data_IF_715549524157
#
_entry.id   IF_715549524157
#
_cell.length_a   1.000
_cell.length_b   1.000
_cell.length_c   1.000
_cell.angle_alpha   90.00
_cell.angle_beta   90.00
_cell.angle_gamma   90.00
#
_symmetry.space_group_name_H-M   'P 1'
#
loop_
_entity.id
_entity.type
_entity.pdbx_description
1 polymer ?
#
# COMPACT_ATOMS: atom_id res chain seq x y z
N UNK A 1 85.97 -19.76 -42.92
CA UNK A 1 84.98 -19.83 -44.33
C UNK A 1 83.05 -20.26 -43.67
N UNK A 2 82.23 -19.50 -44.48
CA UNK A 2 80.95 -19.59 -44.67
C UNK A 2 80.46 -21.23 -45.69
N UNK A 3 79.63 -22.05 -44.90
CA UNK A 3 78.23 -21.44 -45.32
C UNK A 3 77.25 -22.62 -43.89
N UNK A 4 76.20 -22.27 -43.75
CA UNK A 4 75.10 -21.12 -44.21
C UNK A 4 73.63 -21.04 -43.09
N UNK A 5 72.91 -20.54 -43.20
CA UNK A 5 71.71 -20.24 -42.57
C UNK A 5 70.39 -19.65 -43.75
N UNK A 6 69.48 -20.66 -44.06
CA UNK A 6 68.34 -19.43 -45.27
C UNK A 6 67.75 -18.72 -44.32
N UNK A 7 66.64 -17.90 -45.03
CA UNK A 7 65.52 -16.73 -44.70
C UNK A 7 64.54 -17.27 -44.43
N UNK A 8 63.52 -16.71 -42.82
CA UNK A 8 62.42 -16.97 -42.77
C UNK A 8 61.95 -15.86 -42.22
N UNK A 9 61.33 -14.99 -43.32
CA UNK A 9 59.94 -14.17 -42.50
C UNK A 9 58.99 -14.38 -41.76
N UNK A 10 58.21 -14.58 -40.94
CA UNK A 10 56.82 -14.43 -40.38
C UNK A 10 56.26 -13.05 -40.48
N UNK A 11 55.28 -13.58 -41.29
CA UNK A 11 54.00 -12.48 -41.76
C UNK A 11 53.50 -11.83 -40.51
N UNK A 12 53.27 -10.45 -40.55
CA UNK A 12 52.55 -10.02 -39.55
C UNK A 12 51.00 -9.19 -40.36
N UNK A 13 50.40 -10.18 -40.48
CA UNK A 13 49.23 -9.66 -40.98
C UNK A 13 47.83 -9.20 -39.86
N UNK A 14 48.04 -7.90 -39.89
CA UNK A 14 46.98 -7.61 -39.14
C UNK A 14 45.48 -7.20 -39.83
N UNK A 15 45.01 -8.43 -39.77
CA UNK A 15 43.40 -8.22 -40.22
C UNK A 15 42.93 -7.59 -39.30
N UNK A 16 42.57 -6.26 -39.34
CA UNK A 16 42.08 -4.88 -38.47
C UNK A 16 40.31 -5.29 -39.61
N UNK A 17 39.28 -5.85 -38.69
CA UNK A 17 38.06 -6.12 -39.11
C UNK A 17 37.26 -4.96 -38.74
N UNK A 18 37.14 -3.89 -39.64
CA UNK A 18 36.01 -2.57 -39.23
C UNK A 18 34.80 -3.07 -38.75
N UNK A 19 34.84 -3.14 -38.05
CA UNK A 19 33.22 -2.84 -37.63
C UNK A 19 32.85 -1.64 -37.95
N UNK A 20 31.76 -1.49 -38.94
CA UNK A 20 30.88 -0.64 -39.60
C UNK A 20 30.11 -0.11 -38.93
N UNK A 21 30.53 0.81 -37.68
CA UNK A 21 29.58 1.28 -37.06
C UNK A 21 29.06 2.33 -37.96
N UNK A 22 27.37 1.92 -37.94
CA UNK A 22 26.35 2.47 -38.94
C UNK A 22 25.82 3.55 -37.29
N UNK A 23 26.49 4.77 -37.25
CA UNK A 23 26.58 5.88 -36.48
C UNK A 23 25.23 6.56 -37.08
N UNK A 24 23.58 6.53 -37.02
CA UNK A 24 23.03 7.28 -36.88
C UNK A 24 22.99 7.42 -35.28
N UNK A 25 24.11 8.67 -35.24
CA UNK A 25 24.05 9.62 -33.97
C UNK A 25 23.84 10.57 -33.98
N UNK A 26 21.69 10.64 -34.15
CA UNK A 26 21.23 11.69 -34.10
C UNK A 26 20.90 12.20 -32.42
N UNK A 27 21.90 12.71 -31.75
CA UNK A 27 21.86 13.22 -30.40
C UNK A 27 20.61 14.65 -30.74
N UNK A 28 19.59 14.65 -30.16
CA UNK A 28 18.39 15.12 -30.23
C UNK A 28 18.85 17.06 -30.17
N UNK A 29 18.76 17.51 -31.13
CA UNK A 29 19.02 19.21 -31.01
C UNK A 29 18.83 19.44 -29.27
N UNK A 30 19.86 20.60 -29.26
CA UNK A 30 19.47 20.49 -27.36
C UNK A 30 18.20 21.41 -27.22
N UNK A 31 17.70 21.84 -28.14
CA UNK A 31 16.13 22.63 -28.08
C UNK A 31 15.18 21.56 -27.85
N UNK A 32 15.14 20.55 -28.31
CA UNK A 32 14.29 19.46 -27.99
C UNK A 32 14.42 19.08 -26.22
N UNK A 33 15.45 18.70 -26.31
CA UNK A 33 15.45 18.48 -24.74
C UNK A 33 15.53 19.31 -23.64
N UNK A 34 15.13 20.89 -23.96
CA UNK A 34 14.94 22.02 -23.64
C UNK A 34 13.55 21.92 -23.28
N UNK A 35 13.17 22.17 -24.37
CA UNK A 35 10.96 22.04 -24.31
C UNK A 35 10.85 20.47 -23.76
N UNK A 36 11.00 19.71 -24.20
CA UNK A 36 10.63 18.68 -23.26
C UNK A 36 10.68 18.90 -21.54
N UNK A 37 12.03 19.30 -21.37
CA UNK A 37 11.96 19.49 -20.03
C UNK A 37 11.09 20.45 -19.33
N UNK A 38 10.93 21.84 -19.76
CA UNK A 38 10.18 22.91 -19.72
C UNK A 38 9.15 22.04 -19.45
N UNK A 39 8.10 21.54 -20.66
CA UNK A 39 6.77 20.69 -20.48
C UNK A 39 7.00 19.87 -19.56
N UNK A 40 8.16 19.06 -18.79
CA UNK A 40 7.61 18.45 -17.77
C UNK A 40 7.49 19.02 -16.55
N UNK A 41 8.21 20.44 -16.31
CA UNK A 41 7.92 21.65 -15.13
C UNK A 41 6.69 21.40 -15.20
N UNK A 42 6.25 22.18 -15.99
CA UNK A 42 4.69 22.44 -16.50
C UNK A 42 3.52 21.55 -15.85
N UNK A 43 3.57 20.38 -16.15
CA UNK A 43 2.91 19.19 -16.14
C UNK A 43 3.08 18.49 -14.89
N UNK A 44 4.13 18.36 -14.52
CA UNK A 44 4.63 18.27 -12.85
C UNK A 44 3.98 19.78 -11.89
N UNK A 45 4.03 20.88 -12.25
CA UNK A 45 3.49 22.08 -11.77
C UNK A 45 1.67 21.69 -11.47
N UNK A 46 1.26 21.66 -12.82
CA UNK A 46 -0.14 21.34 -12.88
C UNK A 46 -0.52 20.05 -11.96
N UNK A 47 -0.28 19.30 -11.94
CA UNK A 47 -0.36 17.99 -10.92
C UNK A 47 -0.59 18.42 -9.30
N UNK A 48 0.64 19.24 -9.32
CA UNK A 48 0.67 19.60 -7.97
C UNK A 48 -0.59 20.79 -7.18
N UNK A 49 -0.76 21.55 -8.41
CA UNK A 49 -2.02 22.45 -7.98
C UNK A 49 -2.89 21.52 -8.01
N UNK A 50 -2.97 20.75 -9.25
CA UNK A 50 -4.33 19.62 -8.77
C UNK A 50 -4.48 19.10 -7.10
N UNK A 51 -3.65 18.33 -7.33
CA UNK A 51 -3.48 17.33 -5.75
C UNK A 51 -3.62 18.48 -4.72
N UNK A 52 -2.85 20.38 -4.40
CA UNK A 52 -3.19 20.91 -3.48
C UNK A 52 -4.60 21.21 -3.86
N UNK A 53 -5.29 21.35 -4.50
CA UNK A 53 -6.94 22.69 -4.53
C UNK A 53 -7.42 21.05 -4.52
N UNK A 54 -7.30 19.94 -4.56
CA UNK A 54 -8.36 18.74 -4.34
C UNK A 54 -8.84 19.05 -3.09
N UNK A 55 -7.48 18.64 -2.27
CA UNK A 55 -7.20 19.08 -0.93
C UNK A 55 -8.14 19.95 -0.06
N UNK A 56 -7.88 21.08 -0.89
CA UNK A 56 -8.34 22.37 -0.34
C UNK A 56 -9.66 22.45 -0.32
N UNK A 57 -9.74 22.40 -1.55
CA UNK A 57 -11.72 22.28 -2.21
C UNK A 57 -12.28 21.19 -0.97
N UNK A 58 -11.46 19.76 -0.88
CA UNK A 58 -12.62 18.64 0.36
C UNK A 58 -12.31 19.53 1.21
N UNK A 59 -11.33 19.98 2.36
CA UNK A 59 -12.07 20.27 3.17
C UNK A 59 -12.32 21.66 3.74
N UNK A 60 -12.63 22.80 2.68
CA UNK A 60 -12.99 24.04 2.78
C UNK A 60 -14.69 23.61 2.78
N UNK A 61 -14.95 22.19 1.80
CA UNK A 61 -16.32 22.06 1.59
C UNK A 61 -17.14 21.52 2.22
N UNK A 62 -15.83 20.19 2.67
CA UNK A 62 -16.61 19.76 4.25
C UNK A 62 -16.41 20.09 5.27
N UNK A 63 -15.52 21.58 5.63
CA UNK A 63 -15.85 22.58 6.87
C UNK A 63 -17.33 23.27 6.64
N UNK A 64 -17.75 23.95 5.25
CA UNK A 64 -18.68 24.20 5.14
C UNK A 64 -20.21 23.05 5.16
N UNK A 65 -20.02 22.18 4.87
CA UNK A 65 -21.11 20.94 5.24
C UNK A 65 -21.52 20.49 6.51
N UNK A 66 -20.37 20.63 7.40
CA UNK A 66 -20.12 20.54 8.74
C UNK A 66 -20.80 21.65 9.88
N UNK A 67 -20.39 22.82 8.87
CA UNK A 67 -21.45 24.03 9.66
C UNK A 67 -22.59 24.35 9.30
N UNK A 68 -23.34 23.60 8.31
CA UNK A 68 -24.58 23.21 7.79
C UNK A 68 -25.33 21.96 8.46
N UNK A 69 -24.73 21.56 9.56
CA UNK A 69 -25.12 20.39 10.03
C UNK A 69 -25.65 18.85 9.21
N UNK A 70 -24.63 19.14 7.97
CA UNK A 70 -24.84 18.25 6.86
C UNK A 70 -24.17 16.96 7.40
N UNK A 71 -23.36 17.36 7.56
CA UNK A 71 -21.36 16.21 7.92
C UNK A 71 -21.38 16.16 9.42
N UNK A 72 -22.27 15.05 10.39
CA UNK A 72 -22.47 15.29 11.69
C UNK A 72 -21.23 14.48 12.66
N UNK A 73 -21.23 13.49 11.88
CA UNK A 73 -19.88 12.38 12.81
C UNK A 73 -18.41 12.54 12.27
N UNK A 74 -18.26 13.49 11.70
CA UNK A 74 -16.89 13.57 10.67
C UNK A 74 -16.93 15.38 11.05
N UNK A 75 -16.18 15.73 12.10
CA UNK A 75 -15.32 16.44 12.87
C UNK A 75 -14.60 17.48 12.34
N UNK A 76 -13.36 16.62 11.01
CA UNK A 76 -12.35 16.84 11.00
C UNK A 76 -12.74 16.49 8.87
N UNK A 77 -14.02 17.32 8.48
CA UNK A 77 -14.32 16.60 7.39
C UNK A 77 -13.60 16.77 6.17
N UNK A 78 -13.22 16.07 5.06
CA UNK A 78 -13.10 14.80 4.56
C UNK A 78 -12.81 13.52 5.83
N UNK A 79 -11.64 14.02 6.59
CA UNK A 79 -11.57 12.85 7.71
C UNK A 79 -12.14 13.02 8.48
N UNK A 80 -11.97 11.51 9.08
CA UNK A 80 -13.30 11.27 10.49
C UNK A 80 -12.72 11.20 11.81
N UNK A 81 -11.89 12.08 12.07
CA UNK A 81 -11.41 12.94 13.00
C UNK A 81 -11.37 14.29 13.89
N UNK A 82 -10.61 14.77 14.42
CA UNK A 82 -10.85 16.10 15.27
C UNK A 82 -9.42 16.46 14.77
N UNK A 83 -9.37 17.88 15.40
CA UNK A 83 -8.20 18.95 15.47
C UNK A 83 -7.73 18.49 16.91
N UNK A 84 -5.93 18.40 16.46
CA UNK A 84 -5.43 18.32 17.85
C UNK A 84 -3.86 19.38 17.76
N UNK A 85 -3.51 20.15 19.18
CA UNK A 85 -2.61 20.68 18.77
C UNK A 85 -0.85 20.24 18.96
N UNK A 86 0.03 20.62 18.00
CA UNK A 86 0.94 20.21 18.08
C UNK A 86 1.85 19.94 19.53
N UNK A 87 2.48 18.79 19.73
CA UNK A 87 2.45 18.36 21.17
C UNK A 87 4.41 18.14 21.02
N UNK A 88 5.24 18.06 21.93
CA UNK A 88 6.70 18.17 21.79
C UNK A 88 6.73 16.01 22.27
N UNK A 89 5.59 15.53 21.91
CA UNK A 89 6.21 14.05 21.62
C UNK A 89 5.95 13.84 20.36
N UNK A 90 6.04 14.78 19.10
CA UNK A 90 6.53 14.67 18.38
C UNK A 90 8.03 14.36 17.69
N UNK A 91 8.61 15.59 18.82
CA UNK A 91 10.19 15.53 18.42
C UNK A 91 10.74 13.82 18.27
N UNK A 92 10.34 13.29 18.82
CA UNK A 92 11.20 11.66 18.98
C UNK A 92 11.20 11.80 16.83
N UNK A 93 9.99 11.36 16.69
CA UNK A 93 9.27 11.26 15.24
C UNK A 93 10.18 11.87 14.16
N UNK A 94 9.78 13.37 14.75
CA UNK A 94 10.85 14.48 13.57
C UNK A 94 12.07 14.67 13.67
N UNK A 95 12.81 14.17 14.44
CA UNK A 95 14.55 13.98 14.70
C UNK A 95 14.40 12.30 14.06
N UNK A 96 13.71 11.58 13.95
CA UNK A 96 14.15 10.21 13.15
C UNK A 96 13.96 10.15 11.67
N UNK A 97 12.41 11.09 11.23
CA UNK A 97 12.23 11.35 9.66
C UNK A 97 13.18 12.27 9.37
N UNK A 98 13.94 13.22 9.97
CA UNK A 98 14.95 14.39 9.51
C UNK A 98 16.28 13.49 9.15
N UNK A 99 16.73 12.21 10.02
CA UNK A 99 18.02 11.67 10.17
C UNK A 99 17.58 10.60 8.78
N UNK A 100 16.35 9.80 8.64
CA UNK A 100 15.50 9.33 7.25
C UNK A 100 15.58 10.34 6.15
N UNK A 101 15.49 10.97 6.14
CA UNK A 101 15.68 11.81 4.97
C UNK A 101 17.01 12.10 4.38
N UNK A 102 17.88 12.32 5.42
CA UNK A 102 19.41 11.90 5.02
C UNK A 102 20.13 10.97 4.63
N UNK A 103 19.73 10.21 5.52
CA UNK A 103 20.91 8.94 5.78
C UNK A 103 19.67 8.01 4.94
N UNK A 104 18.69 7.44 4.66
CA UNK A 104 18.33 6.72 3.81
C UNK A 104 18.52 6.41 2.74
N UNK A 105 18.56 7.10 2.06
CA UNK A 105 18.48 6.94 0.47
C UNK A 105 19.98 6.47 0.16
N UNK A 106 20.87 7.23 0.52
CA UNK A 106 22.09 6.79 0.70
C UNK A 106 22.84 5.50 1.06
N UNK A 107 21.98 4.58 2.47
CA UNK A 107 22.10 3.60 2.76
C UNK A 107 21.74 2.48 1.69
N UNK A 108 20.35 2.84 1.17
CA UNK A 108 19.73 2.22 0.48
C UNK A 108 20.67 1.27 -1.09
N UNK A 109 21.26 2.74 -1.46
CA UNK A 109 22.21 2.99 -3.01
C UNK A 109 23.68 1.95 -3.09
N UNK A 110 24.18 1.85 -1.42
CA UNK A 110 25.04 1.44 -1.33
C UNK A 110 25.16 -0.06 -0.96
N UNK A 111 23.94 -0.73 0.27
CA UNK A 111 23.55 -2.15 0.53
C UNK A 111 23.19 -3.32 -0.47
N UNK A 112 23.83 -4.19 -0.30
CA UNK A 112 22.94 -5.59 -1.30
C UNK A 112 21.60 -5.40 -0.77
N UNK A 113 20.51 -5.92 -1.84
CA UNK A 113 19.12 -5.75 -2.12
C UNK A 113 18.83 -5.98 -0.44
N UNK A 114 18.61 -7.70 -0.29
CA UNK A 114 18.26 -8.04 1.04
C UNK A 114 18.64 -7.22 2.11
N UNK A 115 19.75 -6.18 2.20
CA UNK A 115 19.98 -5.38 3.11
C UNK A 115 18.77 -3.73 3.29
N UNK A 116 18.85 -3.54 1.63
CA UNK A 116 17.80 -2.45 1.94
C UNK A 116 16.68 -2.83 1.71
N UNK A 117 16.17 -3.79 1.83
CA UNK A 117 14.66 -4.27 1.82
C UNK A 117 14.46 -4.20 3.46
N UNK A 118 15.30 -5.21 4.73
CA UNK A 118 15.49 -4.96 5.89
C UNK A 118 15.66 -3.65 6.24
N UNK A 119 16.67 -2.43 5.91
CA UNK A 119 16.39 -0.92 5.70
C UNK A 119 15.63 -0.33 6.10
N UNK A 120 14.56 -0.70 4.60
CA UNK A 120 13.30 -0.12 4.16
C UNK A 120 11.92 -0.26 4.78
N UNK A 121 12.34 -1.55 5.72
CA UNK A 121 11.32 -2.45 6.56
C UNK A 121 11.61 -2.01 8.00
N UNK A 122 13.20 -1.55 8.46
CA UNK A 122 13.45 -1.54 9.71
C UNK A 122 12.85 0.24 9.78
N UNK A 123 13.34 1.33 8.85
CA UNK A 123 12.97 2.73 9.00
C UNK A 123 10.89 2.54 8.58
N UNK A 124 10.35 1.76 8.10
CA UNK A 124 8.86 1.72 8.19
C UNK A 124 8.37 1.65 9.62
N UNK A 125 9.02 0.59 10.28
CA UNK A 125 8.48 -0.06 11.24
C UNK A 125 8.69 1.87 12.77
N UNK A 126 9.87 1.81 12.48
CA UNK A 126 10.39 2.53 13.44
C UNK A 126 9.86 3.74 13.55
N UNK A 127 9.61 4.82 12.10
CA UNK A 127 8.87 5.51 11.82
C UNK A 127 6.94 5.44 11.99
N UNK A 128 6.64 4.66 12.07
CA UNK A 128 5.31 4.06 12.46
C UNK A 128 4.88 4.24 13.46
N UNK A 129 5.78 3.31 14.38
CA UNK A 129 6.07 3.36 15.64
C UNK A 129 6.38 4.97 16.77
N UNK A 130 7.08 5.44 16.20
CA UNK A 130 7.46 6.65 16.49
C UNK A 130 5.59 7.69 16.22
N UNK A 131 5.39 7.74 15.33
CA UNK A 131 4.36 8.54 15.21
C UNK A 131 2.90 7.84 16.24
N UNK A 132 2.89 6.59 16.18
CA UNK A 132 1.65 6.16 17.00
C UNK A 132 2.02 6.68 18.09
N UNK A 133 3.41 6.43 19.11
CA UNK A 133 3.69 6.99 20.03
C UNK A 133 3.83 8.50 20.96
N UNK A 134 3.61 9.22 19.33
CA UNK A 134 3.40 10.53 19.68
C UNK A 134 2.26 10.72 20.05
N UNK A 135 1.22 10.37 19.79
CA UNK A 135 0.20 10.29 20.20
C UNK A 135 -0.52 9.39 21.46
N UNK A 136 -1.77 8.62 20.87
CA UNK A 136 -2.81 8.06 21.76
C UNK A 136 -1.78 6.67 22.37
N UNK A 137 -0.86 6.17 21.80
CA UNK A 137 0.09 4.98 21.75
C UNK A 137 -0.47 3.90 20.99
N UNK A 138 0.28 2.40 20.78
CA UNK A 138 0.04 1.50 19.62
C UNK A 138 -1.18 1.10 20.25
N UNK A 139 -1.86 0.50 21.23
CA UNK A 139 -2.44 -0.51 21.71
C UNK A 139 -4.37 0.55 21.87
N UNK A 140 -4.02 1.49 22.39
CA UNK A 140 -5.37 2.70 22.00
C UNK A 140 -6.33 2.25 21.05
N UNK A 141 -6.01 2.26 19.95
CA UNK A 141 -6.95 2.26 19.10
C UNK A 141 -7.88 0.70 19.43
N UNK A 142 -7.07 -0.34 19.31
CA UNK A 142 -7.72 -1.97 19.37
C UNK A 142 -8.17 -2.12 20.91
N UNK A 143 -8.23 -0.95 21.71
CA UNK A 143 -9.44 -1.05 23.48
C UNK A 143 -10.78 -0.53 22.72
N UNK A 144 -11.23 0.00 21.84
CA UNK A 144 -12.67 1.02 21.69
C UNK A 144 -13.37 -0.52 21.60
N UNK A 145 -14.86 -0.74 22.16
CA UNK A 145 -15.85 -1.28 22.16
C UNK A 145 -16.12 -1.70 20.44
N UNK A 146 -16.04 -0.77 20.01
CA UNK A 146 -16.67 -0.97 18.59
C UNK A 146 -15.64 -1.69 17.79
N UNK A 147 -14.50 -2.35 18.41
CA UNK A 147 -13.24 -3.02 17.41
C UNK A 147 -13.51 -4.42 18.02
N UNK A 148 -12.79 -5.27 16.33
CA UNK A 148 -12.70 -6.69 16.71
C UNK A 148 -12.72 -7.80 18.43
N UNK A 149 -12.04 -7.04 18.55
CA UNK A 149 -11.50 -7.99 20.13
C UNK A 149 -12.57 -7.78 20.43
N UNK A 150 -13.52 -7.11 21.38
CA UNK A 150 -14.85 -6.65 21.32
C UNK A 150 -15.46 -7.81 21.45
N UNK A 151 -15.23 -9.05 20.54
CA UNK A 151 -16.23 -10.10 19.67
C UNK A 151 -15.43 -11.41 19.97
N UNK A 152 -14.21 -11.48 21.02
CA UNK A 152 -13.29 -12.11 20.96
C UNK A 152 -14.24 -13.44 21.78
N UNK A 153 -15.02 -13.10 23.41
CA UNK A 153 -15.45 -13.78 24.09
C UNK A 153 -16.52 -14.63 23.36
N UNK A 154 -17.49 -13.95 22.13
CA UNK A 154 -18.61 -14.43 21.66
C UNK A 154 -18.11 -15.59 20.64
N UNK A 155 -16.53 -15.53 20.40
CA UNK A 155 -15.76 -16.67 19.17
C UNK A 155 -15.77 -17.76 20.59
N UNK A 156 -15.42 -17.64 21.80
CA UNK A 156 -15.18 -18.67 22.60
C UNK A 156 -13.73 -19.66 22.33
N UNK A 157 -14.57 -20.93 22.84
CA UNK A 157 -13.48 -22.17 22.34
C UNK A 157 -14.23 -22.81 20.99
N UNK A 158 -15.30 -22.31 20.31
CA UNK A 158 -15.78 -23.08 19.28
C UNK A 158 -15.39 -22.18 18.04
N UNK A 159 -14.38 -21.79 17.23
CA UNK A 159 -14.70 -20.47 16.24
C UNK A 159 -15.09 -21.22 14.94
N UNK A 160 -15.79 -22.52 14.97
CA UNK A 160 -16.31 -22.70 13.69
C UNK A 160 -17.96 -22.58 13.80
N UNK A 161 -18.29 -23.00 14.85
CA UNK A 161 -19.64 -22.48 15.38
C UNK A 161 -19.77 -21.33 15.03
N UNK A 162 -18.90 -20.64 15.70
CA UNK A 162 -19.09 -19.07 16.01
C UNK A 162 -18.99 -18.48 14.30
N UNK A 163 -18.39 -18.87 13.51
CA UNK A 163 -18.33 -18.74 11.84
C UNK A 163 -19.78 -19.22 10.78
N UNK A 164 -20.24 -20.65 11.61
CA UNK A 164 -21.61 -21.29 10.91
C UNK A 164 -22.79 -20.07 10.87
N UNK A 165 -22.84 -19.65 12.42
CA UNK A 165 -23.58 -18.60 13.05
C UNK A 165 -23.33 -17.38 13.31
N UNK A 166 -22.16 -16.85 12.47
CA UNK A 166 -21.42 -15.00 12.07
C UNK A 166 -23.07 -14.53 11.62
N UNK A 167 -22.99 -14.76 10.42
CA UNK A 167 -24.06 -14.22 9.15
C UNK A 167 -25.71 -13.48 10.18
N UNK A 168 -25.97 -14.60 10.32
CA UNK A 168 -26.90 -14.94 11.97
C UNK A 168 -27.15 -13.61 12.95
N UNK A 169 -26.22 -13.65 13.84
CA UNK A 169 -25.33 -12.78 15.38
C UNK A 169 -24.64 -11.51 14.73
N UNK A 170 -24.26 -11.40 13.48
CA UNK A 170 -23.96 -9.94 12.87
C UNK A 170 -24.78 -8.67 13.69
N UNK A 171 -26.08 -8.64 13.69
CA UNK A 171 -26.77 -7.61 14.26
C UNK A 171 -26.23 -7.16 16.01
N UNK A 172 -25.75 -8.35 16.43
CA UNK A 172 -25.34 -7.80 18.05
C UNK A 172 -24.05 -7.76 17.86
N UNK A 173 -23.17 -7.80 16.99
CA UNK A 173 -21.75 -7.61 17.23
C UNK A 173 -21.72 -5.63 16.93
N UNK A 174 -20.42 -5.41 17.30
CA UNK A 174 -20.05 -3.92 17.42
C UNK A 174 -19.34 -3.35 15.95
N UNK A 175 -19.27 -2.42 15.74
CA UNK A 175 -19.84 -1.76 14.54
C UNK A 175 -18.92 -1.95 13.35
N UNK A 176 -17.52 -2.07 13.49
CA UNK A 176 -16.70 -2.55 12.82
C UNK A 176 -16.75 -3.96 12.40
N UNK A 177 -17.14 -4.56 13.35
CA UNK A 177 -17.26 -5.78 12.63
C UNK A 177 -18.28 -6.05 12.05
N UNK A 178 -19.54 -5.65 12.34
CA UNK A 178 -20.88 -5.64 11.45
C UNK A 178 -20.68 -4.81 10.31
N UNK A 179 -19.47 -4.18 9.65
CA UNK A 179 -19.31 -3.92 8.33
C UNK A 179 -18.38 -4.64 7.65
N UNK A 180 -18.03 -5.91 8.34
CA UNK A 180 -16.97 -6.45 7.75
C UNK A 180 -17.12 -8.61 7.90
N UNK A 181 -16.12 -9.31 6.85
CA UNK A 181 -16.36 -10.63 6.84
C UNK A 181 -15.52 -11.15 8.65
N UNK A 182 -15.63 -12.49 8.25
CA UNK A 182 -15.31 -12.97 9.87
C UNK A 182 -13.84 -13.54 10.04
N UNK A 183 -12.93 -12.88 8.62
CA UNK A 183 -11.25 -13.21 8.96
C UNK A 183 -10.79 -12.35 9.65
N UNK A 184 -10.89 -10.62 10.23
CA UNK A 184 -10.30 -10.03 10.78
C UNK A 184 -10.40 -10.60 12.73
N UNK A 185 -11.57 -11.33 12.43
CA UNK A 185 -12.17 -11.50 14.00
C UNK A 185 -11.23 -13.20 14.21
N UNK A 186 -11.21 -13.82 13.42
CA UNK A 186 -10.56 -15.25 13.71
C UNK A 186 -8.91 -15.35 14.11
N UNK A 187 -8.17 -13.90 13.20
CA UNK A 187 -7.03 -13.63 12.93
C UNK A 187 -6.65 -13.17 14.40
N UNK A 188 -7.33 -12.62 15.16
CA UNK A 188 -7.06 -11.83 16.69
C UNK A 188 -7.69 -13.20 17.36
N UNK A 189 -8.38 -14.05 17.11
CA UNK A 189 -8.94 -14.97 17.74
C UNK A 189 -7.41 -16.48 17.75
N UNK A 190 -7.02 -16.35 16.75
CA UNK A 190 -5.84 -17.17 16.80
C UNK A 190 -4.49 -16.61 17.35
N UNK A 191 -4.29 -15.73 17.36
CA UNK A 191 -3.63 -14.87 18.08
C UNK A 191 -3.32 -14.97 19.52
N UNK A 192 -4.94 -14.75 20.12
CA UNK A 192 -5.24 -15.51 21.76
C UNK A 192 -4.85 -17.06 22.21
N UNK A 193 -5.17 -17.41 20.92
CA UNK A 193 -4.60 -18.62 20.82
C UNK A 193 -3.59 -19.20 21.14
N UNK A 194 -2.58 -18.65 20.77
CA UNK A 194 -1.08 -19.04 20.23
C UNK A 194 -0.57 -18.19 21.50
N UNK A 195 -1.11 -17.77 22.66
CA UNK A 195 -1.25 -17.18 23.75
C UNK A 195 -0.35 -15.39 23.37
N UNK A 196 -1.00 -14.95 22.46
CA UNK A 196 -0.88 -13.46 22.28
C UNK A 196 -2.24 -12.65 22.59
N UNK A 197 -2.63 -12.61 23.36
CA UNK A 197 -3.69 -11.71 23.51
C UNK A 197 -3.80 -10.30 23.89
N UNK A 198 -4.74 -9.83 23.44
CA UNK A 198 -5.02 -8.43 23.88
C UNK A 198 -5.04 -7.44 22.72
N UNK A 199 -5.23 -6.14 23.09
CA UNK A 199 -4.55 -5.08 21.99
C UNK A 199 -3.35 -4.78 21.58
N UNK A 200 -2.42 -4.55 22.62
CA UNK A 200 -0.95 -4.48 22.27
C UNK A 200 -0.35 -5.82 21.32
N UNK A 201 -0.67 -7.01 21.24
CA UNK A 201 -0.35 -7.80 20.25
C UNK A 201 -1.36 -7.97 18.86
N UNK A 202 -2.46 -7.78 18.90
CA UNK A 202 -2.77 -7.07 17.77
C UNK A 202 -2.49 -5.74 17.11
N UNK A 203 -2.09 -5.03 17.71
CA UNK A 203 -0.81 -3.35 17.20
C UNK A 203 -0.12 -3.92 16.97
N UNK A 204 0.73 -5.16 17.52
CA UNK A 204 2.27 -5.34 17.06
C UNK A 204 1.61 -6.57 15.78
N UNK A 205 0.91 -6.91 15.77
CA UNK A 205 0.74 -8.23 14.31
C UNK A 205 0.37 -6.97 13.26
N UNK A 206 -0.38 -6.14 13.29
CA UNK A 206 -0.57 -5.25 12.16
C UNK A 206 0.47 -4.31 11.76
N UNK A 207 0.58 -3.67 12.97
CA UNK A 207 2.26 -3.11 12.61
C UNK A 207 3.16 -3.75 11.36
N UNK A 208 3.54 -4.90 12.36
CA UNK A 208 4.65 -6.20 11.52
C UNK A 208 4.35 -6.18 10.02
N UNK A 209 3.05 -6.61 10.29
CA UNK A 209 2.41 -6.99 8.83
C UNK A 209 2.27 -5.99 7.96
N UNK A 210 1.61 -5.07 8.44
CA UNK A 210 1.34 -3.33 7.44
C UNK A 210 2.58 -2.86 6.80
N UNK A 211 3.78 -2.63 8.09
CA UNK A 211 5.34 -2.06 7.52
C UNK A 211 6.21 -3.27 6.39
N UNK A 212 5.75 -4.41 6.19
CA UNK A 212 6.10 -5.54 5.50
C UNK A 212 5.72 -5.21 4.14
N UNK A 213 4.38 -5.00 4.21
CA UNK A 213 4.25 -4.36 2.10
C UNK A 213 5.37 -3.58 1.79
N UNK A 214 5.96 -2.17 2.24
CA UNK A 214 6.96 -1.89 1.70
C UNK A 214 7.83 -2.81 1.35
N UNK A 215 8.42 -4.21 1.91
CA UNK A 215 9.66 -5.37 1.41
C UNK A 215 8.34 -5.87 0.09
N UNK A 216 7.45 -6.35 0.44
CA UNK A 216 6.59 -6.84 -0.89
C UNK A 216 6.28 -5.78 -2.07
N UNK A 217 5.90 -4.51 -1.85
CA UNK A 217 6.14 -4.00 -3.07
C UNK A 217 7.48 -3.53 -3.78
N UNK A 218 8.06 -3.63 -3.21
CA UNK A 218 10.03 -3.70 -3.28
C UNK A 218 9.65 -4.66 -4.11
N UNK A 219 9.69 -6.13 -3.94
CA UNK A 219 9.94 -7.31 -4.20
C UNK A 219 9.22 -7.51 -5.90
N UNK A 220 8.04 -6.90 -5.42
CA UNK A 220 6.88 -6.91 -6.79
C UNK A 220 7.85 -5.80 -7.90
N UNK A 221 8.01 -4.51 -7.35
CA UNK A 221 8.86 -3.59 -8.22
C UNK A 221 10.25 -3.79 -8.95
N UNK A 222 11.06 -4.61 -8.11
CA UNK A 222 12.21 -5.18 -8.82
C UNK A 222 11.94 -6.13 -9.73
N UNK A 223 10.80 -6.78 -10.00
CA UNK A 223 10.54 -7.90 -11.18
C UNK A 223 9.89 -6.96 -12.39
N UNK A 224 9.19 -6.15 -11.37
CA UNK A 224 8.29 -5.33 -12.94
C UNK A 224 9.36 -4.17 -13.48
N UNK A 225 10.75 -3.90 -13.02
CA UNK A 225 11.27 -2.57 -13.50
C UNK A 225 12.65 -2.69 -12.79
N UNK A 226 13.31 -3.62 -12.21
CA UNK A 226 14.34 -3.69 -11.99
C UNK A 226 14.68 -3.29 -10.65
N UNK A 227 16.08 -3.72 -9.76
CA UNK A 227 16.46 -2.76 -8.95
C UNK A 227 16.27 -1.76 -7.97
N UNK A 228 16.94 -0.97 -8.67
CA UNK A 228 17.56 0.31 -8.75
C UNK A 228 16.32 0.76 -8.75
N UNK A 229 14.98 0.87 -9.09
CA UNK A 229 13.63 1.62 -9.19
C UNK A 229 12.88 0.94 -7.86
N UNK A 230 13.33 -0.38 -7.31
CA UNK A 230 12.95 -0.76 -6.23
C UNK A 230 13.42 -0.02 -5.40
N UNK A 231 14.71 0.04 -5.02
CA UNK A 231 15.48 1.06 -4.15
C UNK A 231 15.04 2.58 -3.73
N UNK A 232 14.66 3.02 -5.39
CA UNK A 232 14.29 4.37 -5.64
C UNK A 232 13.10 4.53 -4.67
N UNK A 233 11.66 3.66 -4.65
CA UNK A 233 10.32 3.75 -4.20
C UNK A 233 10.63 3.37 -2.51
N UNK A 234 11.65 2.60 -1.91
CA UNK A 234 11.48 2.28 -0.66
C UNK A 234 11.83 3.55 0.55
N UNK A 235 12.23 4.56 0.19
CA UNK A 235 12.09 5.64 1.07
C UNK A 235 10.80 6.33 1.08
N UNK A 236 10.11 6.35 0.16
CA UNK A 236 8.90 6.65 -0.27
C UNK A 236 7.44 5.90 0.22
N UNK A 237 8.17 4.71 0.37
CA UNK A 237 6.88 3.84 0.89
C UNK A 237 7.03 3.77 2.66
N UNK A 238 8.18 3.45 3.01
CA UNK A 238 8.64 3.78 4.34
C UNK A 238 8.45 5.14 5.26
N UNK A 239 8.16 6.26 4.90
CA UNK A 239 8.14 7.17 4.86
C UNK A 239 6.76 8.23 4.61
N UNK A 240 5.92 7.16 4.01
CA UNK A 240 4.53 7.88 3.16
C UNK A 240 3.72 8.18 4.62
N UNK A 241 2.99 9.29 4.25
CA UNK A 241 1.93 9.95 5.23
C UNK A 241 0.97 8.89 6.18
N UNK A 242 0.27 7.75 4.83
CA UNK A 242 -0.30 6.80 5.71
C UNK A 242 0.42 5.87 6.55
N UNK A 243 1.66 5.92 6.89
CA UNK A 243 1.89 5.37 8.15
C UNK A 243 1.33 5.98 9.42
N UNK A 244 0.97 6.93 9.54
CA UNK A 244 -0.02 7.79 10.87
C UNK A 244 -1.20 6.35 11.00
N UNK A 245 -1.56 5.54 9.59
CA UNK A 245 -2.88 4.89 10.07
C UNK A 245 -2.32 3.41 10.18
N UNK A 246 -1.22 3.53 9.79
CA UNK A 246 -0.64 1.95 9.72
C UNK A 246 -0.59 1.38 10.71
N UNK A 247 -0.45 2.19 11.96
CA UNK A 247 -0.22 1.59 13.65
C UNK A 247 -1.37 1.25 14.26
N UNK A 248 -2.75 1.31 13.87
CA UNK A 248 -4.00 1.94 14.07
C UNK A 248 -5.16 0.74 13.78
N UNK A 249 -4.89 0.09 11.91
CA UNK A 249 -6.42 -0.37 11.66
C UNK A 249 -5.95 -1.94 11.32
N UNK A 250 -6.96 -2.69 11.30
CA UNK A 250 -7.21 -3.87 10.74
C UNK A 250 -6.66 -3.48 8.99
N UNK A 251 -7.03 -2.34 8.41
CA UNK A 251 -6.59 -2.05 6.82
C UNK A 251 -5.39 -2.55 7.01
N UNK A 252 -4.02 -2.02 7.65
CA UNK A 252 -3.03 -2.11 7.62
C UNK A 252 -2.40 -3.96 7.72
N UNK A 253 -2.70 -4.44 7.88
CA UNK A 253 -2.51 -5.99 8.22
C UNK A 253 -3.35 -6.61 6.46
N UNK A 254 -4.45 -5.75 6.56
CA UNK A 254 -5.17 -6.43 4.97
C UNK A 254 -4.45 -5.91 3.73
N UNK A 255 -3.60 -4.47 4.11
CA UNK A 255 -2.56 -4.32 3.08
C UNK A 255 -1.31 -5.01 2.94
N UNK A 256 -1.02 -5.43 4.20
CA UNK A 256 0.48 -6.51 4.03
C UNK A 256 0.00 -7.76 3.70
N UNK A 257 -1.19 -8.43 3.66
CA UNK A 257 -1.53 -9.39 3.17
C UNK A 257 -1.69 -9.53 1.66
N UNK A 258 -2.52 -8.62 1.15
CA UNK A 258 -2.70 -7.98 0.06
C UNK A 258 -0.71 -8.20 -1.11
N UNK A 259 -0.40 -7.14 -0.18
CA UNK A 259 1.01 -6.69 -0.73
C UNK A 259 2.12 -8.11 -1.12
N UNK A 260 2.03 -9.13 0.00
CA UNK A 260 2.31 -10.61 -0.15
C UNK A 260 2.04 -11.48 -0.86
N UNK A 261 0.50 -11.59 -0.85
CA UNK A 261 -0.17 -12.02 -2.05
C UNK A 261 0.58 -11.74 -3.78
N UNK A 262 1.00 -10.83 -4.15
CA UNK A 262 1.57 -10.05 -5.11
C UNK A 262 2.80 -10.55 -4.89
N UNK A 263 3.20 -10.71 -4.44
CA UNK A 263 4.68 -10.47 -4.40
C UNK A 263 5.26 -12.11 -4.54
N UNK A 264 3.89 -12.90 -4.11
CA UNK A 264 4.28 -14.61 -3.88
C UNK A 264 4.39 -14.50 -5.09
N UNK A 265 3.31 -14.37 -6.19
CA UNK A 265 2.55 -14.44 -7.47
C UNK A 265 3.69 -14.19 -8.41
N UNK A 266 4.44 -13.08 -7.88
CA UNK A 266 6.08 -12.87 -8.71
C UNK A 266 7.13 -13.72 -8.30
N UNK A 267 7.34 -14.46 -7.31
CA UNK A 267 8.18 -14.99 -6.83
C UNK A 267 8.28 -16.34 -7.55
N UNK A 268 6.87 -16.83 -7.64
CA UNK A 268 6.80 -17.95 -8.23
C UNK A 268 6.65 -18.23 -9.55
N UNK A 269 6.79 -17.20 -10.41
CA UNK A 269 7.33 -17.06 -12.10
C UNK A 269 8.73 -16.70 -12.01
N UNK A 270 9.44 -17.42 -10.91
CA UNK A 270 11.41 -17.38 -11.27
C UNK A 270 11.64 -18.37 -11.88
N UNK A 271 12.88 -18.64 -12.58
CA UNK A 271 13.51 -19.40 -13.00
C UNK A 271 13.06 -21.20 -13.28
N UNK A 272 11.96 -21.17 -12.20
CA UNK A 272 12.03 -22.76 -11.12
C UNK A 272 10.67 -22.63 -10.92
N UNK A 273 9.70 -21.82 -11.45
CA UNK A 273 7.92 -21.98 -12.16
C UNK A 273 7.19 -22.46 -10.32
N UNK A 274 7.53 -21.70 -9.02
CA UNK A 274 7.60 -22.88 -7.73
C UNK A 274 6.26 -22.23 -7.54
N UNK A 275 5.83 -23.93 -7.58
CA UNK A 275 3.81 -24.27 -7.07
C UNK A 275 3.81 -23.58 -5.79
N UNK A 276 4.47 -23.88 -4.54
CA UNK A 276 4.01 -23.43 -3.49
C UNK A 276 4.25 -22.03 -3.21
N UNK A 277 4.93 -20.71 -3.65
CA UNK A 277 4.02 -19.97 -3.77
C UNK A 277 3.31 -19.44 -4.41
N UNK A 278 3.00 -20.43 -6.19
CA UNK A 278 1.67 -19.74 -6.75
C UNK A 278 0.65 -20.10 -5.08
N UNK A 279 0.67 -21.12 -4.72
CA UNK A 279 -0.17 -21.34 -3.87
C UNK A 279 -0.64 -20.60 -2.88
N UNK A 280 0.60 -20.43 -2.08
CA UNK A 280 0.72 -19.13 -0.92
C UNK A 280 -0.16 -18.20 -0.95
N UNK A 281 0.38 -17.51 -2.65
CA UNK A 281 -0.31 -16.00 -3.26
C UNK A 281 -1.64 -16.64 -3.35
N UNK A 282 -2.03 -17.53 -3.51
CA UNK A 282 -3.78 -17.92 -3.91
C UNK A 282 -4.36 -17.67 -2.61
N UNK A 283 -3.96 -18.33 -1.36
CA UNK A 283 -4.24 -18.52 -0.13
C UNK A 283 -4.41 -16.90 0.19
N UNK A 284 -3.10 -16.00 0.69
CA UNK A 284 -3.07 -14.74 0.50
C UNK A 284 -4.54 -13.82 -0.09
N UNK A 285 -4.35 -14.28 -1.35
CA UNK A 285 -5.12 -13.25 -2.23
C UNK A 285 -7.06 -13.87 -2.05
N UNK A 286 -6.98 -14.69 -2.06
CA UNK A 286 -8.63 -15.62 -1.56
C UNK A 286 -8.55 -15.30 -0.55
N UNK A 287 -7.90 -15.21 1.03
CA UNK A 287 -8.51 -14.14 2.10
C UNK A 287 -8.47 -12.67 1.99
N UNK A 288 -8.80 -11.74 0.74
CA UNK A 288 -8.95 -10.62 0.85
C UNK A 288 -10.27 -10.36 0.89
N UNK A 289 -11.15 -11.20 -0.07
CA UNK A 289 -12.28 -11.07 0.50
C UNK A 289 -13.16 -11.72 1.81
N UNK A 290 -12.79 -12.48 2.81
CA UNK A 290 -13.21 -12.59 3.95
C UNK A 290 -11.91 -11.47 4.78
N UNK A 291 -11.28 -10.92 4.91
CA UNK A 291 -10.79 -9.66 5.38
C UNK A 291 -11.48 -8.42 5.35
N UNK A 292 -11.95 -8.18 3.94
CA UNK A 292 -12.80 -6.59 3.82
C UNK A 292 -13.42 -7.12 2.46
N UNK A 293 -14.48 -6.94 2.24
CA UNK A 293 -15.31 -6.60 1.53
C UNK A 293 -14.88 -5.74 0.52
N UNK A 294 -14.37 -4.44 0.56
CA UNK A 294 -13.43 -3.85 -0.19
C UNK A 294 -12.42 -3.70 -0.88
N UNK A 295 -12.48 -5.61 -0.80
CA UNK A 295 -10.98 -5.45 -1.26
C UNK A 295 -10.88 -6.33 -2.02
N UNK A 296 -12.25 -6.53 -2.65
CA UNK A 296 -12.69 -7.52 -3.99
C UNK A 296 -12.17 -6.58 -5.32
N UNK A 297 -12.20 -5.52 -5.60
CA UNK A 297 -11.56 -4.51 -6.50
C UNK A 297 -9.53 -4.75 -6.55
N UNK A 298 -9.56 -4.92 -5.24
CA UNK A 298 -7.53 -5.28 -4.83
C UNK A 298 -7.39 -6.34 -5.77
N UNK A 299 -8.23 -7.18 -6.37
CA UNK A 299 -7.96 -8.50 -7.27
C UNK A 299 -7.63 -8.06 -8.52
N UNK A 300 -7.77 -6.46 -8.98
CA UNK A 300 -7.32 -5.80 -10.10
C UNK A 300 -5.78 -6.21 -10.07
N UNK A 301 -5.01 -5.60 -8.95
CA UNK A 301 -3.36 -5.52 -8.77
C UNK A 301 -2.63 -7.02 -9.38
N UNK A 302 -2.97 -7.71 -8.88
CA UNK A 302 -2.39 -9.33 -8.89
C UNK A 302 -2.74 -9.88 -10.65
N UNK A 303 -4.50 -9.70 -10.99
CA UNK A 303 -4.51 -9.68 -12.23
C UNK A 303 -3.51 -9.17 -13.38
N UNK A 304 -3.76 -8.05 -13.22
CA UNK A 304 -2.79 -6.99 -14.13
C UNK A 304 -1.12 -7.27 -14.15
N UNK A 305 -0.92 -7.33 -12.73
CA UNK A 305 1.17 -8.14 -12.70
C UNK A 305 0.99 -9.30 -13.27
N UNK A 306 0.18 -10.40 -12.67
CA UNK A 306 0.24 -11.68 -13.99
C UNK A 306 0.01 -11.74 -14.76
N UNK A 307 -1.19 -10.38 -15.87
CA UNK A 307 -0.93 -10.27 -17.14
C UNK A 307 0.71 -9.82 -18.01
N UNK A 308 1.47 -9.16 -16.76
CA UNK A 308 2.94 -8.25 -17.12
C UNK A 308 3.64 -9.29 -17.06
N UNK A 309 3.77 -10.35 -16.00
CA UNK A 309 4.96 -10.79 -15.75
C UNK A 309 4.66 -12.33 -16.33
N UNK A 310 3.37 -12.33 -16.82
CA UNK A 310 2.98 -14.18 -17.40
C UNK A 310 3.58 -15.56 -16.60
N UNK A 311 3.17 -15.31 -15.28
CA UNK A 311 3.63 -16.81 -14.46
C UNK A 311 3.27 -18.21 -15.11
N UNK A 312 4.28 -19.06 -15.18
CA UNK A 312 3.78 -20.16 -15.54
C UNK A 312 2.19 -20.77 -15.49
N UNK A 313 1.90 -21.99 -16.10
CA UNK A 313 0.29 -21.97 -16.18
C UNK A 313 0.10 -22.81 -14.52
N UNK A 314 1.20 -23.77 -14.13
CA UNK A 314 1.26 -24.46 -12.89
C UNK A 314 1.45 -23.59 -11.64
N UNK A 315 1.91 -22.47 -12.02
CA UNK A 315 2.14 -21.70 -10.83
C UNK A 315 0.54 -20.55 -10.61
N UNK A 316 -0.13 -20.61 -12.22
CA UNK A 316 -1.43 -19.81 -11.65
C UNK A 316 -2.53 -20.90 -11.18
N UNK A 317 -2.22 -21.89 -11.46
CA UNK A 317 -3.51 -22.74 -11.11
C UNK A 317 -3.04 -23.15 -9.62
N UNK A 318 -2.39 -22.98 -9.48
CA UNK A 318 -1.46 -22.97 -7.83
C UNK A 318 -2.37 -21.52 -7.11
N UNK A 319 -2.31 -20.61 -7.68
CA UNK A 319 -2.71 -19.42 -7.47
C UNK A 319 -4.32 -19.93 -7.15
N UNK A 320 -5.03 -19.81 -8.00
CA UNK A 320 -6.60 -20.18 -8.59
C UNK A 320 -6.77 -21.46 -7.16
N UNK A 321 -6.62 -22.58 -7.29
CA UNK A 321 -6.44 -23.66 -5.98
C UNK A 321 -6.59 -23.08 -4.57
N UNK A 322 -5.38 -22.41 -4.36
CA UNK A 322 -5.35 -21.82 -3.14
C UNK A 322 -6.54 -20.90 -2.79
N UNK A 323 -6.53 -20.11 -3.74
CA UNK A 323 -7.69 -18.92 -3.34
C UNK A 323 -9.25 -19.84 -3.42
N UNK A 324 -9.58 -20.83 -3.97
CA UNK A 324 -10.50 -21.44 -3.56
C UNK A 324 -10.54 -22.80 -2.67
N UNK A 325 -9.68 -22.89 -2.12
CA UNK A 325 -9.43 -23.57 -1.22
C UNK A 325 -9.47 -22.90 0.11
N UNK A 326 -9.31 -21.64 0.67
CA UNK A 326 -9.76 -20.32 1.42
C UNK A 326 -11.49 -20.22 1.44
N UNK A 327 -11.98 -20.08 -0.06
CA UNK A 327 -13.45 -20.12 -0.51
C UNK A 327 -14.05 -20.85 -0.37
N UNK A 328 -13.67 -22.42 -0.07
CA UNK A 328 -14.87 -23.70 0.26
C UNK A 328 -13.98 -23.76 1.55
N UNK A 329 -13.34 -23.63 2.75
CA UNK A 329 -12.71 -23.88 3.86
C UNK A 329 -13.65 -22.87 4.37
N UNK A 330 -14.19 -22.03 4.49
CA UNK A 330 -14.99 -20.82 4.59
C UNK A 330 -16.42 -21.37 4.48
N UNK A 331 -17.08 -21.98 3.18
CA UNK A 331 -18.47 -22.93 2.73
C UNK A 331 -18.31 -23.79 3.86
N UNK A 332 -17.50 -24.73 3.71
CA UNK A 332 -17.88 -25.86 4.59
C UNK A 332 -17.72 -25.38 6.14
N UNK A 333 -17.14 -24.28 6.61
CA UNK A 333 -17.57 -24.14 7.88
C UNK A 333 -18.33 -23.35 8.22
N UNK A 334 -19.89 -23.21 7.45
CA UNK A 334 -20.77 -22.41 7.47
C UNK A 334 -20.78 -21.10 6.93
N UNK A 335 -19.81 -20.77 6.56
CA UNK A 335 -19.43 -18.87 6.20
C UNK A 335 -20.18 -18.60 4.43
N UNK A 336 -21.01 -18.75 3.98
CA UNK A 336 -21.31 -18.41 2.86
C UNK A 336 -21.42 -17.04 2.42
N UNK A 337 -20.24 -16.61 1.55
CA UNK A 337 -19.87 -15.44 1.23
C UNK A 337 -20.92 -14.00 0.85
N UNK A 338 -21.69 -14.25 0.24
CA UNK A 338 -22.64 -13.34 -0.29
C UNK A 338 -23.93 -13.87 0.55
N UNK A 339 -24.16 -14.13 1.64
CA UNK A 339 -25.18 -14.32 2.20
C UNK A 339 -24.27 -13.12 3.69
N UNK A 340 -23.11 -13.38 3.87
CA UNK A 340 -22.47 -12.28 4.76
C UNK A 340 -22.27 -10.77 4.33
N UNK A 341 -21.80 -10.86 2.69
CA UNK A 341 -22.21 -9.35 2.39
C UNK A 341 -23.78 -8.75 2.21
N UNK A 342 -24.72 -9.48 1.86
CA UNK A 342 -26.07 -9.12 1.95
C UNK A 342 -26.93 -8.74 3.63
N UNK A 343 -26.08 -9.16 4.52
CA UNK A 343 -26.15 -8.85 5.99
C UNK A 343 -25.35 -8.24 6.24
N UNK A 344 -24.23 -7.63 5.88
CA UNK A 344 -23.63 -6.57 6.14
C UNK A 344 -23.90 -4.93 5.25
N UNK A 345 -24.18 -5.51 4.18
CA UNK A 345 -25.07 -4.48 3.50
C UNK A 345 -26.07 -4.04 4.12
N UNK A 346 -27.10 -4.79 5.07
CA UNK A 346 -28.25 -4.67 5.53
C UNK A 346 -28.13 -3.55 7.23
N UNK A 347 -26.87 -4.09 7.31
CA UNK A 347 -26.00 -3.36 9.19
C UNK A 347 -25.83 -1.90 8.27
N UNK A 348 -25.06 -2.17 7.21
CA UNK A 348 -24.32 -0.37 6.65
C UNK A 348 -25.20 0.09 6.11
N UNK A 349 -26.88 -0.23 5.56
CA UNK A 349 -28.08 0.61 5.53
C UNK A 349 -28.45 0.98 6.44
N UNK A 350 -28.45 0.50 7.73
CA UNK A 350 -29.04 0.97 9.18
C UNK A 350 -28.17 2.15 9.70
N UNK A 351 -26.72 2.25 9.26
CA UNK A 351 -25.63 2.89 9.73
C UNK A 351 -25.61 4.21 9.93
N UNK A 352 -25.36 5.39 11.10
CA UNK A 352 -25.10 6.60 10.70
C UNK A 352 -24.37 7.28 9.59
N UNK A 353 -23.18 6.47 9.46
CA UNK A 353 -22.24 6.48 8.35
C UNK A 353 -22.55 6.81 7.06
N UNK A 354 -23.73 5.97 6.91
CA UNK A 354 -24.18 6.07 5.24
C UNK A 354 -25.21 6.81 5.38
N UNK A 355 -25.59 7.92 5.80
CA UNK A 355 -26.24 9.41 5.83
C UNK A 355 -25.01 9.90 5.41
N UNK A 356 -24.01 9.84 5.03
CA UNK A 356 -22.77 10.53 4.54
C UNK A 356 -23.18 10.99 2.88
N UNK A 357 -23.31 12.16 3.09
CA UNK A 357 -23.34 12.84 1.10
C UNK A 357 -22.33 12.37 0.09
N UNK A 358 -23.31 11.39 -0.27
CA UNK A 358 -22.33 10.13 -1.41
C UNK A 358 -21.51 11.73 -2.26
N UNK A 359 -22.38 12.26 -3.04
CA UNK A 359 -21.88 13.47 -4.06
C UNK A 359 -20.20 14.09 -3.55
N UNK A 360 -20.38 14.68 -2.26
CA UNK A 360 -18.97 14.81 -1.23
C UNK A 360 -17.99 14.10 -1.45
N UNK A 361 -18.29 13.09 -1.18
CA UNK A 361 -17.25 12.07 -0.68
C UNK A 361 -16.99 10.91 -1.41
N UNK A 362 -17.98 10.95 -2.90
CA UNK A 362 -16.91 10.73 -4.24
C UNK A 362 -15.73 11.47 -4.76
N UNK A 363 -15.79 12.91 -4.28
CA UNK A 363 -14.59 13.98 -4.48
C UNK A 363 -13.88 13.88 -3.30
N UNK A 364 -13.94 14.07 -2.10
CA UNK A 364 -13.35 14.16 -0.88
C UNK A 364 -12.77 13.23 -0.73
N UNK A 365 -12.52 11.90 -0.75
CA UNK A 365 -11.96 10.73 -0.52
C UNK A 365 -10.99 10.50 -1.41
N UNK A 366 -10.89 11.19 -3.04
CA UNK A 366 -9.53 11.20 -3.71
C UNK A 366 -8.72 12.58 -3.15
N UNK A 367 -9.51 13.79 -2.22
CA UNK A 367 -8.55 14.71 -1.59
C UNK A 367 -7.84 13.94 -0.45
N UNK A 368 -8.39 13.00 0.86
CA UNK A 368 -7.84 11.88 1.32
C UNK A 368 -6.90 11.52 0.66
N UNK A 369 -7.04 9.93 -0.36
CA UNK A 369 -6.21 9.75 -0.84
C UNK A 369 -4.53 10.67 -1.19
N UNK A 370 -5.03 11.48 -1.69
CA UNK A 370 -3.61 12.65 -2.31
C UNK A 370 -3.00 12.96 -1.03
N UNK A 371 -3.92 13.16 0.12
CA UNK A 371 -3.04 13.49 1.56
C UNK A 371 -2.10 12.09 1.70
N UNK A 372 -3.01 11.09 1.90
CA UNK A 372 -2.31 9.81 2.95
C UNK A 372 -1.29 9.36 2.25
N UNK A 373 -1.39 9.69 0.50
CA UNK A 373 -0.05 8.83 -0.54
C UNK A 373 0.75 10.44 -0.64
N UNK A 374 0.42 11.65 -0.14
CA UNK A 374 1.45 12.45 0.08
C UNK A 374 1.78 13.27 -1.56
N UNK A 375 2.91 14.60 -1.13
CA UNK A 375 3.03 15.01 -2.06
C UNK A 375 4.46 14.83 -2.97
N UNK A 376 4.91 14.00 -2.84
CA UNK A 376 5.99 13.05 -3.29
C UNK A 376 5.05 12.24 -4.07
N UNK A 377 3.96 11.43 -3.98
CA UNK A 377 3.55 10.47 -5.08
C UNK A 377 2.61 11.77 -6.14
N UNK A 378 2.66 12.71 -5.80
CA UNK A 378 1.66 13.61 -6.88
C UNK A 378 2.99 14.42 -7.79
N UNK A 379 4.26 14.37 -7.39
CA UNK A 379 5.59 14.80 -7.80
C UNK A 379 5.82 13.73 -8.76
N UNK A 380 5.84 12.93 -8.69
CA UNK A 380 6.00 11.31 -9.42
C UNK A 380 5.20 10.71 -10.28
N UNK A 381 3.98 11.05 -10.31
CA UNK A 381 3.43 10.89 -11.01
C UNK A 381 3.31 11.45 -12.79
N UNK A 382 3.69 12.78 -12.30
CA UNK A 382 4.10 13.71 -13.22
C UNK A 382 5.40 13.33 -13.74
N UNK A 383 6.46 12.49 -13.35
CA UNK A 383 7.19 11.58 -13.79
C UNK A 383 7.66 11.02 -14.62
N UNK A 384 8.64 10.31 -15.08
CA UNK A 384 8.94 9.39 -16.14
C UNK A 384 9.31 7.88 -15.57
N UNK A 385 8.39 7.02 -15.64
CA UNK A 385 8.06 6.13 -14.91
C UNK A 385 7.66 4.99 -16.35
N UNK A 386 8.67 3.78 -15.74
CA UNK A 386 8.38 2.81 -16.39
C UNK A 386 6.60 2.39 -16.95
N UNK A 387 6.42 1.46 -18.11
CA UNK A 387 5.12 1.53 -18.58
C UNK A 387 4.69 0.55 -17.32
N UNK A 388 5.26 -0.82 -16.98
CA UNK A 388 4.89 -1.70 -15.97
C UNK A 388 4.41 -1.62 -14.86
N UNK A 389 5.27 -0.35 -14.36
CA UNK A 389 5.03 0.30 -13.23
C UNK A 389 3.30 1.15 -12.76
N UNK A 390 3.32 2.27 -14.08
CA UNK A 390 2.59 2.78 -14.37
C UNK A 390 1.04 1.80 -14.28
N UNK A 391 1.24 0.72 -14.92
CA UNK A 391 -0.24 0.19 -15.12
C UNK A 391 -0.43 -0.56 -13.67
N UNK A 392 0.62 -0.83 -12.79
CA UNK A 392 0.19 -1.21 -11.47
C UNK A 392 -0.33 0.03 -10.84
N UNK A 393 -0.13 1.21 -11.00
CA UNK A 393 -0.64 2.59 -9.77
C UNK A 393 -1.63 2.49 -11.08
N UNK A 394 -1.78 2.49 -11.92
CA UNK A 394 -3.22 2.42 -12.39
C UNK A 394 -4.46 1.44 -12.22
N UNK A 395 -3.94 0.55 -12.14
CA UNK A 395 -4.65 -0.77 -11.56
C UNK A 395 -5.23 -0.46 -10.25
N UNK A 396 -4.71 0.41 -9.40
CA UNK A 396 -4.94 0.40 -7.94
C UNK A 396 -5.12 1.92 -7.76
N UNK A 397 -5.39 2.73 -8.68
CA UNK A 397 -6.27 3.66 -9.07
C UNK A 397 -7.68 3.37 -9.30
N UNK A 398 -7.67 2.25 -10.37
CA UNK A 398 -8.81 1.91 -11.21
C UNK A 398 -9.88 1.46 -9.95
N UNK A 399 -8.97 0.48 -9.17
CA UNK A 399 -9.62 -0.47 -8.45
C UNK A 399 -10.36 0.56 -6.93
N UNK A 400 -9.51 1.68 -6.68
CA UNK A 400 -10.08 2.71 -5.65
C UNK A 400 -11.16 3.29 -6.39
N UNK A 401 -11.12 3.79 -7.16
CA UNK A 401 -12.33 4.27 -8.10
C UNK A 401 -13.42 3.54 -8.14
N UNK A 402 -13.43 2.15 -8.34
CA UNK A 402 -14.63 1.47 -8.27
C UNK A 402 -14.67 1.11 -6.93
N UNK A 403 -14.55 1.19 -5.84
CA UNK A 403 -14.74 1.50 -4.40
C UNK A 403 -15.24 2.74 -4.16
N UNK A 404 -14.82 3.58 -4.66
CA UNK A 404 -15.51 5.09 -4.44
C UNK A 404 -16.92 5.19 -5.30
N UNK A 405 -16.59 5.24 -6.72
CA UNK A 405 -18.15 4.93 -7.02
C UNK A 405 -19.66 3.96 -6.58
N UNK A 406 -18.81 3.19 -6.51
CA UNK A 406 -20.13 1.91 -5.72
C UNK A 406 -20.61 2.45 -4.27
N UNK A 407 -20.12 3.65 -3.65
CA UNK A 407 -20.83 4.50 -2.55
C UNK A 407 -20.62 4.16 -1.68
N UNK A 408 -19.91 2.28 -1.30
CA UNK A 408 -20.23 1.90 -0.14
C UNK A 408 -19.26 2.35 1.19
N UNK A 409 -17.73 3.11 0.42
CA UNK A 409 -16.77 4.23 1.41
C UNK A 409 -17.12 5.19 1.62
N UNK A 410 -17.64 5.45 2.32
CA UNK A 410 -18.35 7.23 2.13
C UNK A 410 -17.08 7.76 3.86
N UNK A 411 -16.27 8.37 3.65
CA UNK A 411 -15.34 8.71 4.15
C UNK A 411 -14.09 7.81 5.26
N UNK A 412 -13.49 7.70 6.65
CA UNK A 412 -12.73 6.83 6.73
C UNK A 412 -11.72 6.14 5.99
N UNK A 413 -11.49 6.65 4.31
CA UNK A 413 -10.34 6.12 3.26
C UNK A 413 -9.41 6.38 3.88
N UNK A 414 -8.96 7.13 4.71
CA UNK A 414 -7.11 7.24 5.29
C UNK A 414 -6.96 6.42 5.81
N UNK A 415 -7.78 5.48 6.78
CA UNK A 415 -7.38 3.74 6.54
C UNK A 415 -7.67 2.99 5.57
N UNK A 416 -9.18 3.25 5.06
CA UNK A 416 -9.76 1.75 4.24
C UNK A 416 -8.84 1.96 3.14
N UNK A 417 -8.43 2.64 2.49
CA UNK A 417 -7.51 3.08 1.44
C UNK A 417 -6.12 2.07 1.56
N UNK A 418 -5.54 1.99 2.54
CA UNK A 418 -4.30 2.11 2.85
C UNK A 418 -3.63 1.08 1.74
N UNK A 419 -4.71 -0.43 1.98
CA UNK A 419 -3.76 -1.31 0.64
C UNK A 419 -3.87 -0.91 -0.59
N UNK A 420 -4.12 0.15 -0.76
CA UNK A 420 -4.30 0.57 -2.60
C UNK A 420 -3.16 1.99 -2.30
N UNK A 421 -3.16 2.51 -1.34
CA UNK A 421 -2.17 3.46 -1.18
C UNK A 421 -0.74 3.71 -1.01
N UNK A 422 -0.41 2.61 -0.57
CA UNK A 422 1.12 2.17 -0.60
C UNK A 422 1.09 1.53 -2.05
N UNK A 423 0.76 0.81 -3.17
CA UNK A 423 0.88 0.85 -4.57
C UNK A 423 1.08 2.14 -5.08
N UNK A 424 0.31 3.09 -4.96
CA UNK A 424 0.22 4.36 -5.40
C UNK A 424 0.98 5.11 -4.83
N UNK A 425 1.41 5.02 -3.82
CA UNK A 425 2.79 5.57 -3.22
C UNK A 425 4.80 5.59 -3.81
N UNK A 426 4.30 4.10 -4.67
CA UNK A 426 5.48 4.06 -5.55
C UNK A 426 5.89 5.13 -6.61
N UNK A 427 5.15 5.71 -7.19
CA UNK A 427 5.19 7.19 -7.46
C UNK A 427 6.14 8.19 -7.12
N UNK A 428 6.19 8.30 -5.69
CA UNK A 428 7.47 8.99 -5.18
C UNK A 428 8.79 8.53 -5.75
N UNK A 429 9.31 7.59 -5.69
CA UNK A 429 10.09 7.41 -6.50
C UNK A 429 10.68 8.21 -7.63
N UNK A 430 10.04 8.23 -8.39
CA UNK A 430 9.78 9.16 -9.59
C UNK A 430 10.07 10.89 -9.59
N UNK A 431 9.54 11.45 -8.27
CA UNK A 431 9.83 12.60 -8.15
C UNK A 431 11.10 13.05 -7.85
N UNK A 432 12.04 12.81 -7.73
CA UNK A 432 13.88 12.37 -7.52
C UNK A 432 14.22 14.00 -6.70
N UNK A 433 15.02 13.72 -5.99
CA UNK A 433 15.75 14.60 -4.82
C UNK A 433 14.94 14.67 -3.65
N UNK A 434 15.97 15.03 -2.40
CA UNK A 434 15.43 14.69 -1.17
C UNK A 434 14.34 15.32 -0.75
N UNK A 435 14.14 16.87 -1.71
CA UNK A 435 13.30 17.92 -1.23
C UNK A 435 11.64 17.34 -1.34
N UNK A 436 11.45 16.20 -1.91
CA UNK A 436 10.03 15.16 -2.00
C UNK A 436 10.24 14.91 -0.73
N UNK A 437 11.12 13.97 0.28
CA UNK A 437 11.09 13.20 1.26
C UNK A 437 11.25 14.03 2.20
N UNK A 438 11.29 14.95 2.49
CA UNK A 438 11.06 15.89 3.55
C UNK A 438 9.46 16.33 3.54
N UNK A 439 9.26 16.74 2.18
CA UNK A 439 7.66 17.22 1.76
C UNK A 439 7.07 15.64 2.55
N UNK A 440 7.37 14.86 2.26
CA UNK A 440 6.28 13.10 2.39
C UNK A 440 6.19 13.53 4.06
N UNK A 441 7.78 13.25 4.57
CA UNK A 441 7.77 13.56 6.06
C UNK A 441 6.98 14.19 6.88
N UNK A 442 7.29 15.41 6.47
CA UNK A 442 6.53 16.97 7.01
C UNK A 442 5.03 16.78 6.71
N UNK A 443 4.76 16.33 5.79
CA UNK A 443 3.36 15.89 5.45
C UNK A 443 2.64 15.04 6.91
N UNK A 444 3.18 13.71 6.92
CA UNK A 444 3.12 12.70 8.03
C UNK A 444 3.10 12.87 9.63
N UNK A 445 4.21 13.69 9.73
CA UNK A 445 4.33 14.88 11.07
C UNK A 445 3.12 16.01 11.30
N UNK A 446 2.49 16.66 9.88
CA UNK A 446 1.86 17.70 9.91
C UNK A 446 0.38 16.75 10.38
N UNK A 447 0.18 15.48 9.85
CA UNK A 447 -1.19 14.64 10.17
C UNK A 447 -1.41 14.09 11.12
N UNK A 448 -0.32 13.64 11.79
CA UNK A 448 0.08 12.71 13.51
C UNK A 448 0.22 13.86 14.19
N UNK A 449 0.28 15.15 14.18
CA UNK A 449 0.51 16.33 14.83
C UNK A 449 -1.11 17.20 15.04
N UNK A 450 -1.56 17.62 14.00
CA UNK A 450 -2.87 18.21 14.18
C UNK A 450 -3.75 17.36 13.63
N UNK A 451 -4.07 15.95 13.30
CA UNK A 451 -5.09 15.21 13.27
C UNK A 451 -5.51 14.14 14.35
N UNK A 452 -6.67 13.81 15.14
CA UNK A 452 -6.49 13.09 16.11
C UNK A 452 -7.74 12.16 15.61
N UNK A 453 -7.33 11.13 15.56
CA UNK A 453 -8.32 9.87 15.00
C UNK A 453 -8.46 8.98 15.59
N UNK A 454 -9.90 8.28 15.72
CA UNK A 454 -10.53 7.12 16.75
C UNK A 454 -9.16 6.12 16.67
N UNK A 455 -9.05 5.80 15.32
CA UNK A 455 -8.10 4.68 15.21
C UNK A 455 -6.44 5.69 15.31
#
# INVERSE_FOLDING_TARGET
MNPAKPHFKPSVGSVITRYRTTGDGSDPPAGETLDASARRLRIRRQVLYGWALLIIVSFATGGVLHGLGVLRIDHLPPLHAHFRVLTVTLLPAAAFGAAAVLLLPGLLARSGFGRALALGYGCALVWTVLLAVSGDGLAAPFTHKEEYLAVLPAVGSDPLGWLAGFTEHLPQYPTHVRGHPPLPVLVLWALKAVGLPGALWAAVLVVLVGCSATVAIAVTIRRLAGEDMARRALPYLALAPASVWIATSMDAFFAGVGAWGVALLVLGGGRWGRPACGAASGVLLGALPYLSYGLVPYLLLPAVVAVIVRPPRVVLMAVLAGAAAVSGAFAAAGFLWPAGVLATHAQWAADPGAARPYLYFLIANLGVLALVTGPATAAGLAGRMPATVRTVIAAALVAVLALDVSGVTRGEVERIWAPFALWISVAGGFAGGRRWLVAQVVTGLLLQGLVASPW
#
